data_IF_617219631176
#
_entry.id   IF_617219631176
#
_cell.length_a   1.000
_cell.length_b   1.000
_cell.length_c   1.000
_cell.angle_alpha   90.00
_cell.angle_beta   90.00
_cell.angle_gamma   90.00
#
_symmetry.space_group_name_H-M   'P 1'
#
loop_
_entity.id
_entity.type
_entity.pdbx_description
1 polymer ?
#
# COMPACT_ATOMS: atom_id res chain seq x y z
N UNK A 1 -33.35 15.16 -28.51
CA UNK A 1 -33.73 16.18 -27.93
C UNK A 1 -32.54 16.13 -26.74
N UNK A 2 -31.68 16.70 -27.54
CA UNK A 2 -29.79 17.22 -26.73
C UNK A 2 -29.91 18.55 -27.10
N UNK A 3 -30.55 19.73 -26.32
CA UNK A 3 -30.77 21.21 -27.26
C UNK A 3 -30.05 21.89 -25.60
N UNK A 4 -29.85 21.42 -24.69
CA UNK A 4 -29.29 21.86 -23.69
C UNK A 4 -27.75 21.95 -23.06
N UNK A 5 -26.63 22.01 -24.16
CA UNK A 5 -25.30 21.83 -23.31
C UNK A 5 -24.11 22.88 -23.52
N UNK A 6 -24.34 23.32 -24.91
CA UNK A 6 -23.38 24.23 -25.71
C UNK A 6 -24.20 26.22 -25.34
N UNK A 7 -23.35 26.55 -24.13
CA UNK A 7 -23.98 27.77 -23.47
C UNK A 7 -23.34 28.57 -24.60
N UNK A 8 -23.80 29.68 -25.27
CA UNK A 8 -23.36 30.62 -26.18
C UNK A 8 -21.70 31.68 -25.35
N UNK A 9 -22.58 31.69 -24.04
CA UNK A 9 -21.49 32.59 -22.87
C UNK A 9 -19.99 31.78 -23.26
N UNK A 10 -20.19 30.80 -22.98
CA UNK A 10 -18.16 29.70 -23.08
C UNK A 10 -17.80 29.52 -24.07
N UNK A 11 -18.76 29.74 -24.97
CA UNK A 11 -17.55 29.93 -26.66
C UNK A 11 -17.48 31.29 -26.63
N UNK A 12 -17.63 32.30 -26.46
CA UNK A 12 -17.22 33.39 -26.18
C UNK A 12 -15.48 33.72 -25.39
N UNK A 13 -15.38 32.54 -25.27
CA UNK A 13 -14.21 32.58 -23.77
C UNK A 13 -13.39 31.39 -24.65
N UNK A 14 -12.82 31.03 -25.79
CA UNK A 14 -11.80 30.35 -25.91
C UNK A 14 -10.03 30.62 -25.05
N UNK A 15 -10.34 29.77 -24.30
CA UNK A 15 -9.11 30.00 -23.10
C UNK A 15 -7.82 29.64 -24.22
N UNK A 16 -7.35 30.67 -24.51
CA UNK A 16 -5.96 30.72 -25.07
C UNK A 16 -4.93 29.76 -24.44
N UNK A 17 -4.73 28.75 -25.26
CA UNK A 17 -3.13 27.99 -25.56
C UNK A 17 -1.99 29.01 -25.00
N UNK A 18 -1.81 28.92 -23.57
CA UNK A 18 -0.58 29.76 -23.53
C UNK A 18 0.36 28.78 -24.73
N UNK A 19 1.24 29.15 -25.20
CA UNK A 19 2.76 28.80 -26.35
C UNK A 19 3.57 28.08 -25.40
N UNK A 20 3.46 28.34 -24.15
CA UNK A 20 4.52 27.84 -23.04
C UNK A 20 3.64 26.72 -22.21
N UNK A 21 3.73 25.55 -21.94
CA UNK A 21 3.38 24.51 -21.11
C UNK A 21 3.74 25.46 -19.68
N UNK A 22 2.40 25.43 -18.81
CA UNK A 22 2.40 25.77 -17.31
C UNK A 22 2.21 24.31 -16.93
N UNK A 23 2.14 24.74 -14.85
CA UNK A 23 1.54 23.40 -14.08
C UNK A 23 0.47 23.59 -13.72
N UNK A 24 -0.60 24.46 -14.78
CA UNK A 24 -1.44 24.54 -14.37
C UNK A 24 -2.48 24.31 -15.80
N UNK A 25 -1.80 23.60 -17.03
CA UNK A 25 -2.26 23.19 -18.13
C UNK A 25 -2.89 22.08 -18.07
N UNK A 26 -3.84 21.35 -17.97
CA UNK A 26 -4.89 20.32 -18.13
C UNK A 26 -4.43 19.57 -19.42
N UNK A 27 -4.07 17.91 -18.86
CA UNK A 27 -3.19 17.33 -20.00
C UNK A 27 -3.63 17.50 -21.56
N UNK A 28 -2.35 18.29 -22.10
CA UNK A 28 -2.69 18.63 -23.14
C UNK A 28 -2.09 17.29 -24.12
N UNK A 29 -2.56 16.50 -25.26
CA UNK A 29 -2.27 15.09 -25.89
C UNK A 29 -1.40 15.62 -26.92
N UNK A 30 -1.25 17.29 -27.35
CA UNK A 30 -0.37 17.46 -28.62
C UNK A 30 0.95 17.94 -28.11
N UNK A 31 1.29 17.99 -27.07
CA UNK A 31 2.65 18.25 -26.12
C UNK A 31 2.84 17.26 -26.25
N UNK A 32 3.78 16.54 -26.49
CA UNK A 32 4.45 15.15 -26.45
C UNK A 32 5.96 15.54 -25.95
N UNK A 33 6.70 16.51 -26.81
CA UNK A 33 7.99 16.96 -26.33
C UNK A 33 7.97 18.81 -26.25
N UNK A 34 7.87 19.04 -24.95
CA UNK A 34 7.92 20.50 -24.38
C UNK A 34 9.42 20.34 -24.80
N UNK A 35 10.48 20.39 -24.46
CA UNK A 35 11.85 20.94 -24.17
C UNK A 35 12.54 19.48 -23.84
N UNK A 36 13.84 19.95 -24.70
CA UNK A 36 14.78 18.64 -24.38
C UNK A 36 15.59 18.45 -22.93
N UNK A 37 15.70 19.65 -22.37
CA UNK A 37 15.71 20.03 -20.84
C UNK A 37 15.13 18.75 -19.90
N UNK A 38 13.27 18.67 -19.96
CA UNK A 38 12.76 18.68 -19.37
C UNK A 38 12.72 17.11 -19.69
N UNK A 39 12.80 16.48 -21.18
CA UNK A 39 12.68 15.43 -21.39
C UNK A 39 14.14 14.04 -21.05
N UNK A 40 14.93 15.04 -20.86
CA UNK A 40 16.41 14.86 -20.07
C UNK A 40 15.81 14.57 -18.85
N UNK A 41 15.42 15.46 -17.92
CA UNK A 41 15.39 15.09 -16.76
C UNK A 41 13.78 13.92 -16.14
N UNK A 42 12.97 14.10 -17.54
CA UNK A 42 11.66 13.03 -17.14
C UNK A 42 12.38 11.26 -17.65
N UNK A 43 13.60 11.46 -18.38
CA UNK A 43 14.58 10.02 -18.65
C UNK A 43 15.09 9.91 -17.10
N UNK A 44 15.57 10.98 -16.68
CA UNK A 44 16.72 10.20 -15.40
C UNK A 44 15.85 9.80 -14.53
N UNK A 45 14.47 10.44 -14.26
CA UNK A 45 13.62 9.80 -12.99
C UNK A 45 12.90 8.53 -13.43
N UNK A 46 12.71 8.82 -14.77
CA UNK A 46 12.30 6.89 -15.50
C UNK A 46 13.91 5.56 -14.84
N UNK A 47 14.55 6.57 -15.25
CA UNK A 47 15.95 5.75 -14.86
C UNK A 47 16.04 5.23 -13.61
N UNK A 48 16.34 6.46 -12.42
CA UNK A 48 16.46 6.07 -10.59
C UNK A 48 15.24 5.48 -10.35
N UNK A 49 13.78 5.80 -11.02
CA UNK A 49 12.56 5.17 -10.56
C UNK A 49 12.47 3.41 -11.11
N UNK A 50 12.67 2.86 -11.80
CA UNK A 50 13.08 1.96 -12.58
C UNK A 50 14.29 1.20 -12.33
N UNK A 51 15.23 1.63 -12.09
CA UNK A 51 16.49 0.90 -12.04
C UNK A 51 17.01 0.92 -9.94
N UNK A 52 16.83 2.05 -9.22
CA UNK A 52 17.14 2.06 -7.92
C UNK A 52 15.61 2.32 -7.03
N UNK A 53 14.98 2.74 -7.41
CA UNK A 53 13.97 3.18 -6.60
C UNK A 53 12.60 1.64 -6.24
N UNK A 54 12.41 1.36 -7.27
CA UNK A 54 11.42 0.00 -7.78
C UNK A 54 12.51 -1.72 -7.26
N UNK A 55 13.23 -1.60 -7.46
CA UNK A 55 14.36 -3.18 -7.29
C UNK A 55 14.54 -2.71 -5.74
N UNK A 56 14.62 -1.77 -5.11
CA UNK A 56 14.76 -1.72 -3.37
C UNK A 56 13.56 -2.02 -2.75
N UNK A 57 12.46 -1.41 -3.45
CA UNK A 57 10.77 -2.23 -2.51
C UNK A 57 10.88 -3.13 -2.75
N UNK A 58 11.00 -3.88 -4.06
CA UNK A 58 10.73 -5.29 -4.06
C UNK A 58 11.32 -6.04 -3.35
N UNK A 59 13.25 -5.94 -2.94
CA UNK A 59 14.04 -6.06 -1.98
C UNK A 59 13.10 -6.10 -0.80
N UNK A 60 12.80 -4.75 -0.31
CA UNK A 60 11.78 -5.02 0.99
C UNK A 60 10.88 -6.01 0.82
N UNK A 61 9.92 -6.39 0.13
CA UNK A 61 8.39 -6.52 -0.29
C UNK A 61 9.60 -7.86 0.11
N UNK A 62 9.82 -8.71 -0.34
CA UNK A 62 10.16 -10.31 -0.43
C UNK A 62 11.04 -10.23 1.07
N UNK A 63 11.44 -9.35 1.50
CA UNK A 63 12.55 -9.45 2.92
C UNK A 63 11.08 -9.82 3.98
N UNK A 64 10.12 -8.75 3.88
CA UNK A 64 9.46 -8.64 4.64
C UNK A 64 8.21 -10.02 4.55
N UNK A 65 7.69 -10.21 3.66
CA UNK A 65 7.34 -11.33 3.61
C UNK A 65 7.87 -12.64 4.43
N UNK A 66 9.23 -12.53 3.72
CA UNK A 66 9.59 -13.95 3.74
C UNK A 66 9.99 -14.37 5.17
N UNK A 67 10.39 -13.04 6.14
CA UNK A 67 10.46 -12.55 7.34
C UNK A 67 9.17 -13.09 8.12
N UNK A 68 8.12 -12.32 7.89
CA UNK A 68 6.77 -13.25 8.06
C UNK A 68 6.51 -14.93 8.45
N UNK A 69 6.98 -15.40 7.16
CA UNK A 69 6.70 -16.65 6.97
C UNK A 69 7.29 -17.68 7.62
N UNK A 70 8.70 -17.11 7.85
CA UNK A 70 9.35 -17.62 8.76
C UNK A 70 9.48 -17.69 10.39
N UNK A 71 9.06 -16.48 10.43
CA UNK A 71 9.50 -15.81 11.92
C UNK A 71 8.06 -16.37 12.32
N UNK A 72 6.61 -16.06 11.44
CA UNK A 72 5.42 -17.18 12.40
C UNK A 72 5.23 -18.67 11.94
N UNK A 73 6.30 -19.45 11.43
CA UNK A 73 6.46 -21.01 11.03
C UNK A 73 7.39 -21.08 12.43
N UNK A 74 8.39 -20.24 13.10
CA UNK A 74 9.30 -20.63 14.09
C UNK A 74 8.60 -20.24 15.23
N UNK A 75 7.71 -19.02 15.29
CA UNK A 75 6.93 -18.98 16.92
C UNK A 75 5.77 -19.70 16.85
N UNK A 76 5.62 -20.89 15.65
CA UNK A 76 4.41 -21.95 15.26
C UNK A 76 4.74 -22.76 16.51
N UNK A 77 6.75 -23.15 16.35
CA UNK A 77 6.66 -24.54 16.80
C UNK A 77 6.94 -24.15 18.91
N UNK A 78 6.95 -22.86 19.11
CA UNK A 78 6.71 -22.43 20.59
C UNK A 78 5.77 -23.33 21.68
N UNK A 79 5.38 -23.58 22.51
CA UNK A 79 4.23 -23.97 23.55
C UNK A 79 3.47 -22.64 23.74
N UNK A 80 2.08 -22.89 23.64
CA UNK A 80 1.22 -22.04 24.04
C UNK A 80 1.33 -21.29 25.32
N UNK A 81 1.43 -20.14 25.61
CA UNK A 81 1.95 -18.94 26.61
C UNK A 81 2.27 -17.49 26.22
N UNK A 82 2.50 -16.80 27.16
CA UNK A 82 2.83 -15.59 27.41
C UNK A 82 3.79 -14.80 26.31
N UNK A 83 4.81 -16.18 26.28
CA UNK A 83 6.40 -15.83 25.92
C UNK A 83 6.43 -15.88 24.03
N UNK A 84 4.98 -16.51 23.88
CA UNK A 84 4.83 -16.99 22.00
C UNK A 84 3.60 -15.92 21.61
N UNK A 85 2.96 -15.61 22.52
CA UNK A 85 2.58 -14.31 22.17
C UNK A 85 3.17 -12.82 21.85
N UNK A 86 4.39 -12.95 23.02
CA UNK A 86 5.22 -11.90 22.95
C UNK A 86 5.72 -11.60 21.76
N UNK A 87 6.69 -12.88 21.03
CA UNK A 87 7.04 -13.11 20.10
C UNK A 87 6.16 -13.52 19.09
N UNK A 88 5.12 -13.87 19.06
CA UNK A 88 4.36 -13.32 17.62
C UNK A 88 4.15 -11.89 17.48
N UNK A 89 3.60 -10.89 18.31
CA UNK A 89 3.43 -10.06 18.30
C UNK A 89 4.38 -8.68 17.84
N UNK A 90 5.78 -9.16 18.12
CA UNK A 90 6.76 -8.40 17.62
C UNK A 90 7.19 -8.77 16.11
N UNK A 91 7.14 -10.21 15.66
CA UNK A 91 7.51 -10.73 14.44
C UNK A 91 6.75 -10.19 13.41
N UNK A 92 5.01 -10.19 13.83
CA UNK A 92 3.91 -9.39 13.13
C UNK A 92 4.42 -7.93 12.84
N UNK A 93 3.92 -6.96 13.52
CA UNK A 93 4.24 -5.83 13.84
C UNK A 93 6.01 -5.23 12.70
N UNK A 94 6.66 -6.10 13.55
CA UNK A 94 8.21 -5.87 12.17
C UNK A 94 7.89 -6.17 10.68
N UNK A 95 7.01 -7.11 10.62
CA UNK A 95 6.95 -7.85 9.25
C UNK A 95 6.53 -6.89 8.26
N UNK A 96 4.77 -5.94 9.02
CA UNK A 96 4.05 -5.40 8.21
C UNK A 96 4.43 -3.81 8.17
N UNK A 97 5.24 -3.37 9.27
CA UNK A 97 5.92 -2.80 9.06
C UNK A 97 7.23 -2.21 7.75
N UNK A 98 7.87 -3.39 7.76
CA UNK A 98 8.60 -3.47 6.93
C UNK A 98 8.10 -3.30 4.88
N UNK A 99 6.84 -4.18 4.94
CA UNK A 99 6.28 -4.41 3.81
C UNK A 99 5.58 -2.98 3.78
N UNK A 100 4.96 -2.04 4.41
CA UNK A 100 4.28 -0.45 4.66
C UNK A 100 5.81 -0.15 3.85
N UNK A 101 6.90 0.03 4.43
CA UNK A 101 7.84 0.87 3.86
C UNK A 101 8.22 0.13 2.41
N UNK A 102 8.34 -1.19 2.24
CA UNK A 102 8.01 -1.54 0.94
C UNK A 102 7.10 -1.21 -0.54
N UNK A 103 6.16 -0.76 0.08
CA UNK A 103 4.97 0.09 -0.34
C UNK A 103 5.16 1.91 -0.65
N UNK A 104 6.21 2.46 0.40
CA UNK A 104 6.14 3.72 0.13
C UNK A 104 5.00 4.67 0.75
N UNK A 105 4.62 3.82 1.51
CA UNK A 105 3.42 4.05 2.24
C UNK A 105 3.50 5.41 3.08
N UNK A 106 2.96 6.52 3.19
CA UNK A 106 3.00 7.55 4.25
C UNK A 106 1.49 7.58 4.94
N UNK A 107 1.08 6.81 6.56
CA UNK A 107 0.08 6.62 6.81
C UNK A 107 0.04 7.58 8.15
N UNK A 108 -1.37 8.36 8.17
CA UNK A 108 -1.71 8.78 9.01
C UNK A 108 -2.75 8.34 9.93
N UNK A 109 -2.69 8.32 11.16
CA UNK A 109 -3.93 7.37 11.96
C UNK A 109 -4.40 8.52 12.86
N UNK A 110 -5.71 8.84 12.60
CA UNK A 110 -6.36 10.01 13.30
C UNK A 110 -7.46 8.76 14.04
N UNK A 111 -7.95 9.60 14.77
CA UNK A 111 -8.73 9.42 16.31
C UNK A 111 -8.48 8.07 17.04
N UNK A 112 -6.94 8.43 17.51
CA UNK A 112 -6.68 7.22 18.01
C UNK A 112 -7.01 6.48 19.40
N UNK A 113 -7.51 7.02 19.82
CA UNK A 113 -8.70 6.93 21.48
C UNK A 113 -9.60 6.01 21.09
N UNK A 114 -10.15 5.74 20.06
CA UNK A 114 -11.43 5.02 19.27
C UNK A 114 -10.48 3.53 19.00
N UNK A 115 -9.12 3.01 18.88
CA UNK A 115 -8.49 1.93 18.35
C UNK A 115 -8.99 0.89 19.55
N UNK A 116 -9.96 0.05 18.61
CA UNK A 116 -9.97 -1.29 19.47
C UNK A 116 -8.97 -1.85 20.58
N UNK A 117 -9.32 -2.29 22.05
CA UNK A 117 -9.08 -2.53 22.99
C UNK A 117 -8.48 -4.03 22.64
N UNK A 118 -8.00 -4.26 24.00
CA UNK A 118 -8.79 -6.10 23.72
C UNK A 118 -9.82 -6.34 24.11
N UNK A 119 -10.21 -7.13 23.01
CA UNK A 119 -11.49 -7.96 22.68
C UNK A 119 -12.09 -7.07 21.51
N UNK A 120 -11.90 -5.65 21.32
CA UNK A 120 -12.40 -4.97 20.48
C UNK A 120 -12.19 -5.73 19.07
N UNK A 121 -12.89 -5.06 18.13
CA UNK A 121 -13.38 -5.53 16.53
C UNK A 121 -12.93 -4.23 16.03
N UNK A 122 -11.89 -4.08 15.01
CA UNK A 122 -11.76 -3.12 13.80
C UNK A 122 -12.88 -4.12 12.21
N UNK A 123 -13.31 -3.19 11.94
CA UNK A 123 -14.17 -3.70 10.43
C UNK A 123 -13.53 -2.17 9.55
N UNK A 124 -13.32 -2.80 8.28
CA UNK A 124 -12.78 -1.48 7.33
C UNK A 124 -13.47 -2.48 6.10
N UNK A 125 -13.77 -1.54 5.51
CA UNK A 125 -14.85 -1.39 4.07
C UNK A 125 -13.96 -2.27 2.98
N UNK A 126 -12.80 -2.17 2.94
CA UNK A 126 -12.47 -2.75 1.83
C UNK A 126 -11.25 -3.88 2.61
N UNK A 127 -11.31 -4.77 2.04
CA UNK A 127 -9.65 -5.84 2.32
C UNK A 127 -9.15 -6.46 1.93
N UNK A 128 -8.50 -5.64 0.91
CA UNK A 128 -7.06 -6.30 0.34
C UNK A 128 -6.14 -6.48 1.06
N UNK A 129 -5.03 -7.66 0.57
CA UNK A 129 -3.79 -7.71 1.22
C UNK A 129 -2.91 -6.59 1.81
N UNK A 130 -2.96 -5.20 0.39
CA UNK A 130 -2.36 -3.75 1.52
C UNK A 130 -3.17 -3.08 2.67
N UNK A 131 -4.62 -3.75 2.81
CA UNK A 131 -5.02 -2.85 3.97
C UNK A 131 -4.86 -3.51 4.97
N UNK A 132 -5.01 -5.06 4.71
CA UNK A 132 -4.12 -5.72 6.36
C UNK A 132 -2.99 -5.26 6.46
N UNK A 133 -2.48 -5.06 5.59
CA UNK A 133 -0.79 -4.72 6.01
C UNK A 133 -0.84 -3.46 6.60
N UNK A 134 -1.39 -2.35 6.27
CA UNK A 134 -1.58 -1.15 6.39
C UNK A 134 -2.13 -1.23 7.96
N UNK A 135 -2.75 -1.84 8.30
CA UNK A 135 -4.23 -1.90 9.60
C UNK A 135 -3.03 -2.99 10.81
N UNK A 136 -2.44 -3.55 10.17
CA UNK A 136 -1.48 -4.56 11.08
C UNK A 136 -0.63 -3.64 10.91
N UNK A 137 0.12 -2.89 10.40
CA UNK A 137 1.57 -2.28 10.77
C UNK A 137 0.90 -0.93 12.07
N UNK A 138 0.02 -0.75 12.41
CA UNK A 138 -0.33 -0.05 13.48
C UNK A 138 -0.51 -0.95 15.32
N UNK A 139 -1.03 -1.95 14.54
CA UNK A 139 -1.53 -2.87 15.77
C UNK A 139 -1.41 -4.60 15.79
N UNK A 140 -1.54 -5.31 16.98
CA UNK A 140 -1.50 -6.77 16.58
C UNK A 140 -3.45 -7.34 16.87
N UNK A 141 -3.48 -7.70 15.19
CA UNK A 141 -4.51 -7.97 15.16
C UNK A 141 -4.73 -9.58 14.25
N UNK A 142 -5.59 -10.17 15.21
CA UNK A 142 -6.07 -12.00 14.46
C UNK A 142 -7.13 -11.08 13.40
N UNK A 143 -7.49 -11.49 12.14
CA UNK A 143 -7.88 -11.84 11.00
C UNK A 143 -8.73 -12.54 10.60
N UNK A 144 -9.90 -12.40 10.05
CA UNK A 144 -10.79 -13.03 9.35
C UNK A 144 -10.89 -12.65 8.11
N UNK A 145 -11.06 -14.13 7.27
CA UNK A 145 -10.58 -13.16 5.28
C UNK A 145 -10.79 -14.61 4.99
N UNK A 146 -10.90 -14.75 3.87
CA UNK A 146 -11.61 -15.95 2.56
C UNK A 146 -9.98 -16.74 2.95
N UNK A 147 -10.13 -17.71 2.45
CA UNK A 147 -8.95 -18.56 2.03
C UNK A 147 -8.74 -18.32 0.46
N UNK A 148 -7.15 -18.72 0.44
CA UNK A 148 -6.81 -17.90 -0.78
C UNK A 148 -5.80 -19.24 -1.31
N UNK A 149 -5.47 -19.04 -2.57
CA UNK A 149 -4.53 -20.27 -2.76
C UNK A 149 -3.06 -19.77 -3.30
N UNK A 150 -2.31 -20.10 -3.92
CA UNK A 150 -1.17 -19.31 -4.25
C UNK A 150 0.06 -19.31 -3.36
N UNK A 151 0.16 -17.79 -3.45
CA UNK A 151 1.24 -17.48 -2.61
C UNK A 151 0.32 -16.78 -1.00
N UNK A 152 -0.53 -16.49 -1.54
CA UNK A 152 -1.56 -16.11 -0.44
C UNK A 152 -1.57 -16.79 0.95
N UNK A 153 -1.87 -18.18 -0.18
CA UNK A 153 -2.71 -19.24 1.06
C UNK A 153 -1.40 -19.95 1.48
N UNK A 154 -0.15 -19.57 1.48
CA UNK A 154 1.16 -20.13 2.12
C UNK A 154 1.42 -18.75 3.15
N UNK A 155 1.37 -17.62 2.77
CA UNK A 155 1.22 -16.77 4.52
C UNK A 155 0.37 -16.62 4.87
N UNK A 156 -1.07 -17.06 4.43
CA UNK A 156 -2.41 -17.54 5.62
C UNK A 156 -2.00 -18.81 6.45
N UNK A 157 -1.27 -19.62 6.18
CA UNK A 157 -1.25 -20.70 6.47
C UNK A 157 -0.11 -20.63 7.74
N UNK A 158 0.99 -19.88 7.17
CA UNK A 158 2.24 -19.75 8.48
C UNK A 158 1.72 -18.64 9.13
N UNK A 159 0.85 -17.70 9.17
CA UNK A 159 0.35 -16.80 10.15
C UNK A 159 -0.75 -17.56 10.96
N UNK A 160 -1.09 -18.43 10.73
CA UNK A 160 -2.17 -19.36 11.87
C UNK A 160 -1.74 -19.92 12.62
N UNK A 161 0.09 -20.39 12.37
CA UNK A 161 0.81 -20.83 13.53
C UNK A 161 0.94 -19.98 14.41
N UNK A 162 1.15 -18.73 14.25
CA UNK A 162 1.72 -17.96 15.57
C UNK A 162 0.56 -17.42 16.02
N UNK A 163 -0.38 -17.13 15.68
CA UNK A 163 -1.80 -15.95 15.79
C UNK A 163 -3.29 -16.69 15.17
N UNK A 164 -4.06 -16.92 16.25
CA UNK A 164 -5.59 -17.41 15.73
C UNK A 164 -6.00 -16.85 14.65
N UNK A 165 -5.83 -16.80 13.65
CA UNK A 165 -6.70 -16.10 12.82
C UNK A 165 -7.73 -17.08 11.47
N UNK A 166 -8.52 -16.75 11.44
CA UNK A 166 -9.79 -17.79 10.84
C UNK A 166 -9.75 -17.04 9.28
N UNK A 167 -9.66 -18.06 8.37
CA UNK A 167 -9.12 -17.78 6.97
C UNK A 167 -10.46 -18.89 6.39
#
# INVERSE_FOLDING_TARGET
METIMDDEVTKRFSAEELESWNLLSRTNYNFQYISLRLTVLWGLGVLIRYCSLLPLRIALAFTGISLLVVGTTVVGYLPNGRFKEFMSKHVHLMCYRICVRALTAIITYHDRENRPRNGGICVANHTSPIDVIILASDGYYAMVGQVHGGLMGVIQRAMVKACPHVW
#
